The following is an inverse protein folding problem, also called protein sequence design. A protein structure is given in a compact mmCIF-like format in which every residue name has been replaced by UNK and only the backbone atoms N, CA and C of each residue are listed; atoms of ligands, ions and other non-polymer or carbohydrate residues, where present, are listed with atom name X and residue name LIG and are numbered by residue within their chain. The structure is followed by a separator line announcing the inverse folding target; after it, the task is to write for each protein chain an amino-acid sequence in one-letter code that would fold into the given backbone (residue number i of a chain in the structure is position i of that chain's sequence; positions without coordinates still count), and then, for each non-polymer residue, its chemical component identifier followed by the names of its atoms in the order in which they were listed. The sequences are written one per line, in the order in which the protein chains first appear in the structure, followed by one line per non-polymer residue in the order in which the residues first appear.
data_IF_980633932435
#
_entry.id   IF_980633932435
#
_cell.length_a   1.000
_cell.length_b   1.000
_cell.length_c   1.000
_cell.angle_alpha   90.00
_cell.angle_beta   90.00
_cell.angle_gamma   90.00
#
_symmetry.space_group_name_H-M   'P 1'
#
loop_
_entity.id
_entity.type
_entity.pdbx_description
1 polymer ?
#
# COMPACT_ATOMS: atom_id res chain seq x y z
N UNK A 1 2.76 -35.35 -24.09
CA UNK A 1 3.78 -35.67 -25.15
C UNK A 1 5.30 -34.77 -24.03
N UNK A 2 5.98 -34.92 -24.66
CA UNK A 2 6.91 -33.88 -24.90
C UNK A 2 6.67 -32.54 -24.77
N UNK A 3 6.67 -31.51 -23.31
CA UNK A 3 6.39 -29.80 -23.75
C UNK A 3 7.10 -29.25 -24.20
N UNK A 4 8.35 -29.17 -22.94
CA UNK A 4 9.27 -28.53 -23.10
C UNK A 4 11.04 -29.20 -23.76
N UNK A 5 11.59 -29.26 -24.08
CA UNK A 5 13.33 -29.84 -24.05
C UNK A 5 14.07 -28.59 -23.81
N UNK A 6 14.70 -28.78 -22.46
CA UNK A 6 15.91 -28.16 -22.03
C UNK A 6 16.93 -28.72 -22.35
N UNK A 7 17.71 -27.54 -22.37
CA UNK A 7 19.54 -27.58 -23.27
C UNK A 7 20.69 -27.39 -22.15
N UNK A 8 21.15 -28.73 -21.56
CA UNK A 8 22.20 -29.03 -20.53
C UNK A 8 23.23 -28.73 -21.07
N UNK A 9 24.19 -27.98 -20.40
CA UNK A 9 25.66 -27.95 -20.82
C UNK A 9 26.17 -28.95 -19.92
N UNK A 10 27.08 -30.37 -20.92
CA UNK A 10 27.09 -31.54 -20.63
C UNK A 10 29.01 -31.17 -20.57
N UNK A 11 29.05 -31.66 -18.93
CA UNK A 11 30.66 -32.07 -18.50
C UNK A 11 31.40 -32.97 -19.89
N UNK A 12 33.01 -32.63 -19.83
CA UNK A 12 33.42 -34.03 -20.42
C UNK A 12 33.40 -35.15 -19.99
N UNK A 13 32.62 -36.96 -20.67
CA UNK A 13 32.33 -37.72 -20.00
C UNK A 13 30.92 -38.15 -19.98
N UNK A 14 30.06 -37.17 -19.92
CA UNK A 14 28.31 -37.28 -19.43
C UNK A 14 27.82 -37.77 -18.49
N UNK A 15 28.67 -37.34 -17.14
CA UNK A 15 28.42 -37.56 -16.08
C UNK A 15 27.75 -36.58 -14.88
N UNK A 16 28.18 -35.18 -15.31
CA UNK A 16 27.39 -33.80 -15.03
C UNK A 16 26.86 -32.69 -15.63
N UNK A 17 26.20 -31.99 -15.55
CA UNK A 17 26.04 -31.14 -16.76
C UNK A 17 24.89 -29.62 -15.68
N UNK A 18 24.87 -28.73 -16.49
CA UNK A 18 23.71 -27.74 -15.75
C UNK A 18 22.93 -27.06 -16.78
N UNK A 19 21.36 -26.93 -16.21
CA UNK A 19 20.64 -26.26 -17.07
C UNK A 19 21.12 -24.98 -16.76
N UNK A 20 21.55 -23.68 -17.51
CA UNK A 20 21.52 -22.30 -17.11
C UNK A 20 20.68 -22.03 -17.78
N UNK A 21 19.63 -20.68 -16.73
CA UNK A 21 18.36 -19.42 -17.44
C UNK A 21 18.80 -19.55 -18.63
N UNK A 22 19.74 -18.69 -18.94
CA UNK A 22 20.13 -18.03 -20.30
C UNK A 22 19.80 -18.67 -21.46
N UNK A 23 20.90 -20.54 -21.17
CA UNK A 23 19.99 -21.29 -22.30
C UNK A 23 18.15 -21.90 -22.20
N UNK A 24 17.98 -21.70 -21.48
CA UNK A 24 16.55 -22.49 -20.90
C UNK A 24 15.57 -21.39 -20.66
N UNK A 25 15.34 -20.57 -21.33
CA UNK A 25 14.29 -19.87 -20.95
C UNK A 25 12.69 -19.31 -22.74
N UNK A 26 12.32 -19.97 -22.25
CA UNK A 26 10.96 -19.68 -23.17
C UNK A 26 9.68 -19.67 -22.94
N UNK A 27 9.33 -18.78 -24.22
CA UNK A 27 7.87 -18.54 -24.44
C UNK A 27 7.08 -19.21 -24.10
N UNK A 28 5.96 -19.31 -23.43
CA UNK A 28 5.19 -20.29 -23.19
C UNK A 28 3.74 -20.22 -23.96
N UNK A 29 3.02 -21.00 -24.52
CA UNK A 29 1.40 -20.94 -24.83
C UNK A 29 0.55 -20.96 -23.92
N UNK A 30 -0.58 -20.33 -23.81
CA UNK A 30 -1.65 -20.58 -22.95
C UNK A 30 -2.10 -21.76 -22.39
N UNK A 31 -1.80 -22.75 -23.14
CA UNK A 31 -2.39 -24.05 -22.47
C UNK A 31 -1.15 -24.82 -22.00
N UNK A 32 0.34 -24.33 -22.13
CA UNK A 32 1.68 -24.97 -21.26
C UNK A 32 1.36 -23.89 -20.27
N UNK A 33 1.19 -22.63 -20.02
CA UNK A 33 1.20 -21.75 -18.52
C UNK A 33 0.12 -22.51 -17.58
N UNK A 34 -1.01 -23.26 -18.80
CA UNK A 34 -2.33 -23.75 -17.92
C UNK A 34 -1.93 -25.23 -17.32
N UNK A 35 -1.12 -25.95 -18.12
CA UNK A 35 -0.70 -27.12 -17.41
C UNK A 35 0.34 -26.97 -16.47
N UNK A 36 1.21 -26.24 -17.10
CA UNK A 36 2.84 -25.75 -15.70
C UNK A 36 1.76 -24.84 -14.26
N UNK A 37 0.83 -24.44 -14.24
CA UNK A 37 0.30 -23.69 -13.31
C UNK A 37 -1.00 -24.62 -12.24
N UNK A 38 -1.24 -25.77 -13.06
CA UNK A 38 -1.68 -27.19 -12.50
C UNK A 38 -0.86 -28.15 -11.80
N UNK A 39 0.39 -27.92 -12.25
CA UNK A 39 1.22 -28.93 -11.56
C UNK A 39 1.56 -30.32 -12.47
N UNK A 40 0.82 -30.14 -13.67
CA UNK A 40 0.77 -31.21 -14.44
C UNK A 40 2.34 -31.65 -15.44
N UNK A 41 3.54 -30.91 -15.15
CA UNK A 41 4.42 -30.77 -15.50
C UNK A 41 5.50 -31.35 -14.92
N UNK A 42 5.86 -32.62 -15.26
CA UNK A 42 7.71 -32.82 -14.74
C UNK A 42 8.85 -32.87 -15.53
N UNK A 43 10.46 -32.89 -14.91
CA UNK A 43 11.62 -33.15 -15.25
C UNK A 43 11.34 -34.47 -15.89
N UNK A 44 11.71 -34.90 -16.76
CA UNK A 44 12.74 -36.41 -17.09
C UNK A 44 13.73 -36.52 -17.38
N UNK A 45 14.95 -36.67 -16.93
CA UNK A 45 16.00 -36.88 -17.29
C UNK A 45 16.70 -37.95 -17.72
N UNK A 46 16.83 -37.82 -19.63
CA UNK A 46 17.48 -39.28 -19.99
C UNK A 46 18.96 -39.01 -19.87
N UNK A 47 19.34 -40.68 -19.98
CA UNK A 47 20.86 -40.80 -20.32
C UNK A 47 20.69 -41.87 -21.44
N UNK A 48 22.39 -42.22 -21.67
CA UNK A 48 22.49 -42.94 -22.54
C UNK A 48 22.22 -44.38 -22.32
N UNK A 49 22.03 -44.76 -21.17
CA UNK A 49 21.63 -46.34 -20.34
C UNK A 49 20.33 -46.17 -20.87
N UNK A 50 19.29 -45.43 -19.91
CA UNK A 50 18.35 -45.10 -20.01
C UNK A 50 17.26 -44.28 -20.85
N UNK A 51 17.39 -44.34 -22.11
CA UNK A 51 16.93 -43.30 -23.26
C UNK A 51 15.03 -43.07 -23.06
N UNK A 52 14.54 -43.83 -22.34
CA UNK A 52 13.62 -43.79 -21.98
C UNK A 52 12.95 -42.55 -20.60
N UNK A 53 13.71 -42.15 -19.95
CA UNK A 53 13.92 -41.51 -18.88
C UNK A 53 14.29 -42.51 -17.71
N UNK A 54 15.25 -41.96 -17.25
CA UNK A 54 15.97 -42.36 -15.99
C UNK A 54 15.71 -41.80 -14.70
N UNK A 55 15.11 -40.44 -14.33
CA UNK A 55 15.35 -40.07 -13.45
C UNK A 55 13.60 -39.31 -13.32
N UNK A 56 12.97 -38.80 -12.93
CA UNK A 56 11.37 -37.97 -12.76
C UNK A 56 11.23 -37.38 -11.72
N UNK A 57 11.23 -36.00 -11.55
CA UNK A 57 10.72 -35.06 -10.84
C UNK A 57 9.45 -34.61 -11.19
N UNK A 58 8.56 -34.21 -10.01
CA UNK A 58 7.52 -33.31 -10.23
C UNK A 58 7.86 -31.48 -10.37
N UNK A 59 7.70 -30.85 -11.44
CA UNK A 59 7.78 -30.00 -11.67
C UNK A 59 5.81 -29.16 -10.47
N UNK A 60 6.25 -28.48 -9.72
CA UNK A 60 5.54 -27.62 -8.39
C UNK A 60 5.23 -25.88 -8.95
N UNK A 61 4.05 -25.43 -8.59
CA UNK A 61 4.43 -24.36 -7.99
C UNK A 61 5.35 -24.13 -6.85
N UNK A 62 6.08 -23.21 -6.86
CA UNK A 62 6.91 -22.47 -5.36
C UNK A 62 6.04 -22.30 -4.61
N UNK A 63 6.47 -22.63 -3.55
CA UNK A 63 5.48 -22.34 -2.11
C UNK A 63 6.03 -20.95 -2.11
N UNK A 64 5.23 -20.46 -2.25
CA UNK A 64 4.62 -18.50 -1.46
C UNK A 64 5.32 -18.81 0.29
N UNK A 65 6.27 -18.06 0.72
CA UNK A 65 6.68 -18.12 2.14
C UNK A 65 5.69 -16.70 2.20
N UNK A 66 5.26 -16.89 3.79
CA UNK A 66 5.24 -15.31 3.99
C UNK A 66 6.11 -14.34 4.05
N UNK A 67 6.22 -13.15 3.85
CA UNK A 67 6.90 -12.08 4.58
C UNK A 67 7.41 -12.28 5.81
N UNK A 68 8.90 -12.12 6.03
CA UNK A 68 9.67 -12.50 7.14
C UNK A 68 10.26 -11.23 7.84
N UNK A 69 10.73 -11.33 8.81
CA UNK A 69 11.91 -10.11 9.66
C UNK A 69 10.56 -9.18 9.93
N UNK A 70 9.37 -9.12 11.02
CA UNK A 70 8.61 -7.85 10.90
C UNK A 70 8.75 -6.31 10.93
N UNK A 71 7.86 -5.62 9.91
CA UNK A 71 8.36 -4.21 9.24
C UNK A 71 8.06 -3.38 10.94
N UNK A 72 8.69 -3.53 11.84
CA UNK A 72 8.36 -3.13 12.91
C UNK A 72 8.66 -1.62 13.02
N UNK A 73 7.35 -1.29 13.67
CA UNK A 73 7.66 0.31 13.40
C UNK A 73 9.11 1.03 14.61
N UNK A 74 9.45 1.72 14.06
CA UNK A 74 10.79 2.63 14.12
C UNK A 74 10.53 4.14 14.78
N UNK A 75 9.40 4.66 14.52
CA UNK A 75 9.25 5.94 14.61
C UNK A 75 7.81 5.98 14.15
N UNK A 76 6.81 7.06 15.02
CA UNK A 76 6.91 7.53 16.51
C UNK A 76 7.23 5.91 17.25
N UNK A 77 8.26 5.23 18.43
CA UNK A 77 8.62 4.10 18.78
C UNK A 77 7.11 3.93 19.43
N UNK A 78 7.27 2.45 20.27
CA UNK A 78 6.49 2.18 20.72
C UNK A 78 5.98 2.87 22.03
N UNK A 79 4.97 3.39 22.67
CA UNK A 79 4.94 3.88 24.04
C UNK A 79 5.51 5.50 23.81
N UNK A 80 5.02 6.05 22.55
CA UNK A 80 5.41 7.13 22.24
C UNK A 80 4.20 8.17 22.34
N UNK A 81 4.74 9.55 22.93
CA UNK A 81 3.80 10.42 23.55
C UNK A 81 4.34 11.56 22.85
N UNK A 82 3.23 11.82 21.72
CA UNK A 82 3.46 13.07 21.13
C UNK A 82 2.34 14.46 21.20
N UNK A 83 2.68 15.57 21.13
CA UNK A 83 1.67 16.49 21.10
C UNK A 83 1.52 17.22 19.70
N UNK A 84 0.08 17.10 19.37
CA UNK A 84 0.02 17.57 17.70
C UNK A 84 -0.61 19.21 18.16
N UNK A 85 0.70 20.01 17.29
CA UNK A 85 0.49 21.53 18.08
C UNK A 85 1.27 22.24 16.67
N UNK A 86 1.13 23.51 16.39
CA UNK A 86 1.93 24.24 15.81
C UNK A 86 1.02 24.48 14.26
N UNK A 87 2.12 24.35 13.57
CA UNK A 87 2.32 24.75 11.75
C UNK A 87 1.34 23.09 11.27
N UNK A 88 0.46 23.52 10.68
CA UNK A 88 -0.28 22.46 10.40
C UNK A 88 0.22 21.26 9.29
N UNK A 89 1.36 22.12 8.17
CA UNK A 89 2.37 21.37 7.69
C UNK A 89 3.31 20.79 8.05
N UNK A 90 3.39 21.20 9.39
CA UNK A 90 4.60 19.70 10.04
C UNK A 90 4.66 18.24 9.72
N UNK A 91 5.04 18.00 8.94
CA UNK A 91 5.21 16.84 8.96
C UNK A 91 4.84 15.33 9.82
N UNK A 92 4.35 14.89 9.68
CA UNK A 92 3.86 13.36 10.49
C UNK A 92 4.09 11.90 9.65
N UNK A 93 5.37 11.71 9.65
CA UNK A 93 5.79 10.44 9.29
C UNK A 93 6.22 9.27 9.62
N UNK A 94 5.73 7.95 10.55
CA UNK A 94 5.64 7.09 10.95
C UNK A 94 6.54 6.00 9.79
N UNK A 95 7.66 5.49 10.42
CA UNK A 95 8.45 4.96 10.08
C UNK A 95 8.92 3.29 10.62
N UNK A 96 9.22 2.70 9.97
CA UNK A 96 9.86 1.01 10.31
C UNK A 96 10.76 0.59 9.56
N UNK A 97 11.00 -0.53 10.07
CA UNK A 97 11.89 -1.45 9.69
C UNK A 97 11.56 -2.21 8.05
N UNK A 98 13.05 -2.51 7.01
CA UNK A 98 12.13 -3.25 5.96
C UNK A 98 12.33 -4.40 6.46
N UNK A 99 10.68 -5.56 5.91
CA UNK A 99 10.61 -6.92 5.84
C UNK A 99 11.36 -7.38 5.02
N UNK A 100 11.81 -8.68 5.11
CA UNK A 100 12.41 -9.97 4.07
C UNK A 100 11.26 -10.83 3.36
N UNK A 101 11.29 -10.32 2.12
CA UNK A 101 10.93 -11.50 1.06
C UNK A 101 12.07 -11.94 0.34
N UNK A 102 11.91 -12.81 -1.03
CA UNK A 102 12.29 -13.21 -1.63
C UNK A 102 12.21 -12.18 -3.08
N UNK A 103 10.67 -11.56 -2.78
CA UNK A 103 9.71 -10.86 -3.76
C UNK A 103 10.16 -9.52 -3.51
N UNK A 104 9.64 -8.77 -4.57
CA UNK A 104 9.62 -6.86 -3.93
C UNK A 104 8.16 -6.85 -2.90
N UNK A 105 8.69 -6.36 -2.03
CA UNK A 105 7.91 -5.89 -0.92
C UNK A 105 6.73 -4.62 -0.90
N UNK A 106 5.82 -4.42 -1.25
CA UNK A 106 4.89 -3.28 -0.65
C UNK A 106 4.23 -3.42 1.17
N UNK A 107 3.92 -1.72 1.67
CA UNK A 107 3.98 -1.60 2.66
C UNK A 107 2.34 -1.35 2.90
N UNK A 108 1.34 -1.33 3.59
CA UNK A 108 0.59 -1.19 4.73
C UNK A 108 0.60 -0.76 5.68
N UNK A 109 0.69 0.87 6.15
CA UNK A 109 0.39 1.62 7.06
C UNK A 109 -0.90 1.53 7.62
N UNK A 110 -1.16 0.39 8.93
CA UNK A 110 -2.46 0.88 10.28
C UNK A 110 -2.52 1.88 11.06
N UNK A 111 -3.27 2.50 11.42
CA UNK A 111 -4.12 3.21 12.54
C UNK A 111 -4.74 2.62 13.28
N UNK A 112 -4.96 1.96 14.37
CA UNK A 112 -6.28 1.45 14.78
C UNK A 112 -6.55 2.38 16.41
N UNK A 113 -7.81 2.30 17.07
CA UNK A 113 -8.18 2.63 18.42
C UNK A 113 -8.01 1.52 19.32
N UNK A 114 -8.12 0.33 18.84
CA UNK A 114 -7.61 -0.68 19.42
C UNK A 114 -6.12 -1.67 19.12
N UNK A 115 -5.79 -1.97 19.99
CA UNK A 115 -4.64 -2.85 20.16
C UNK A 115 -4.37 -4.45 18.87
N UNK A 116 -5.75 -4.38 19.29
CA UNK A 116 -5.79 -5.84 18.13
C UNK A 116 -6.01 -5.96 16.36
N UNK A 117 -6.12 -4.29 16.65
CA UNK A 117 -6.58 -3.77 15.46
C UNK A 117 -7.73 -4.33 14.40
N UNK A 118 -8.79 -4.54 15.45
CA UNK A 118 -10.28 -4.77 15.27
C UNK A 118 -11.01 -3.13 14.82
N UNK A 119 -10.41 -2.01 15.26
CA UNK A 119 -10.53 -0.52 14.85
C UNK A 119 -10.24 -0.17 14.05
N UNK A 120 -9.49 -0.24 12.76
CA UNK A 120 -8.48 0.75 12.13
C UNK A 120 -9.64 1.97 11.15
N UNK A 121 -8.72 2.70 11.94
CA UNK A 121 -8.85 4.49 11.43
C UNK A 121 -8.07 4.58 10.18
N UNK A 122 -6.70 4.27 10.02
CA UNK A 122 -6.01 4.64 8.62
C UNK A 122 -6.00 2.95 8.21
N UNK A 123 -6.09 3.37 6.70
CA UNK A 123 -5.50 1.89 6.04
C UNK A 123 -4.57 2.12 4.84
N UNK A 124 -3.56 3.02 4.98
CA UNK A 124 -2.73 3.08 3.85
C UNK A 124 -1.90 2.62 3.41
N UNK A 125 -2.25 2.06 1.64
CA UNK A 125 -1.15 1.72 1.29
C UNK A 125 0.25 2.64 0.97
N UNK A 126 1.26 2.30 1.05
CA UNK A 126 2.66 3.68 0.80
C UNK A 126 3.42 2.85 -0.30
N UNK A 127 2.98 1.88 -1.41
CA UNK A 127 3.61 0.86 -2.20
C UNK A 127 5.11 0.09 -1.18
N UNK A 128 5.91 0.44 -2.32
CA UNK A 128 7.23 -0.23 -1.33
C UNK A 128 8.39 1.01 -0.28
N UNK A 129 7.38 1.82 0.25
CA UNK A 129 8.02 3.07 1.13
C UNK A 129 8.19 2.45 2.19
N UNK A 130 9.01 2.74 3.04
CA UNK A 130 8.99 2.20 4.78
C UNK A 130 8.62 3.53 5.70
N UNK A 131 7.88 3.92 5.19
CA UNK A 131 7.44 5.54 5.54
C UNK A 131 5.84 6.07 5.05
N UNK A 132 4.94 6.08 6.05
CA UNK A 132 4.04 6.55 5.93
C UNK A 132 3.81 8.38 6.18
N UNK A 133 3.28 9.31 5.06
CA UNK A 133 3.52 10.74 5.03
C UNK A 133 2.20 11.48 5.37
N UNK A 134 1.87 11.91 6.51
CA UNK A 134 0.85 12.96 6.43
C UNK A 134 1.06 14.20 7.43
N UNK A 135 0.45 15.06 7.56
CA UNK A 135 0.51 16.40 8.28
C UNK A 135 0.19 16.57 9.55
N UNK A 136 0.33 17.47 10.46
CA UNK A 136 0.12 17.57 11.80
C UNK A 136 -1.29 18.01 11.47
N UNK A 137 -2.14 18.85 10.98
CA UNK A 137 -3.49 19.18 10.40
C UNK A 137 -4.44 17.85 9.65
N UNK A 138 -3.70 16.80 8.98
CA UNK A 138 -4.44 16.05 8.90
C UNK A 138 -4.93 14.82 9.90
N UNK A 139 -3.88 15.10 10.75
CA UNK A 139 -3.98 14.39 12.17
C UNK A 139 -4.79 15.09 13.29
N UNK A 140 -4.61 16.09 13.35
CA UNK A 140 -5.94 16.80 13.91
C UNK A 140 -7.22 17.03 13.34
N UNK A 141 -7.08 16.86 12.71
CA UNK A 141 -8.78 16.64 12.08
C UNK A 141 -8.84 15.35 12.60
N UNK A 142 -7.79 14.17 12.49
CA UNK A 142 -8.83 12.79 12.84
C UNK A 142 -8.98 12.70 13.72
N UNK A 143 -8.67 13.54 14.64
CA UNK A 143 -8.46 13.50 16.56
C UNK A 143 -9.66 14.33 16.63
N UNK A 144 -10.07 15.12 16.00
CA UNK A 144 -11.33 16.04 16.39
C UNK A 144 -12.39 14.72 15.57
N UNK A 145 -12.37 14.28 14.81
CA UNK A 145 -13.57 13.48 13.75
C UNK A 145 -13.67 12.43 15.09
N UNK A 146 -12.81 11.91 15.57
CA UNK A 146 -12.83 11.05 17.06
C UNK A 146 -13.29 11.58 17.84
N UNK A 147 -13.69 12.82 18.30
CA UNK A 147 -14.17 13.57 19.43
C UNK A 147 -12.82 13.98 20.44
N UNK A 148 -11.98 14.01 20.21
CA UNK A 148 -10.43 14.36 20.83
C UNK A 148 -10.50 15.87 21.21
N UNK A 149 -10.59 15.89 22.37
CA UNK A 149 -10.81 17.42 22.63
C UNK A 149 -8.92 18.36 23.48
N UNK A 150 -9.49 19.62 22.81
CA UNK A 150 -8.10 20.08 22.94
C UNK A 150 -7.36 20.06 24.37
N UNK A 151 -6.10 19.79 24.48
CA UNK A 151 -5.27 19.15 25.38
C UNK A 151 -5.89 17.60 26.17
N UNK A 152 -6.51 17.21 25.21
CA UNK A 152 -6.70 15.73 25.32
C UNK A 152 -6.09 14.81 25.00
N UNK A 153 -5.65 13.49 25.54
CA UNK A 153 -5.17 12.82 24.82
C UNK A 153 -5.74 11.67 24.89
N UNK A 154 -5.31 10.73 23.56
CA UNK A 154 -5.66 9.48 23.64
C UNK A 154 -4.47 8.46 22.90
N UNK A 155 -4.78 6.94 23.31
CA UNK A 155 -3.64 5.94 23.02
C UNK A 155 -4.25 5.47 21.91
N UNK A 156 -3.40 5.56 20.77
CA UNK A 156 -3.98 4.78 19.47
C UNK A 156 -2.39 3.86 18.82
N UNK A 157 -2.91 2.64 18.16
CA UNK A 157 -2.16 1.57 18.08
C UNK A 157 -2.06 1.42 16.55
N UNK A 158 -0.42 1.56 15.94
CA UNK A 158 0.21 1.58 14.80
C UNK A 158 0.63 0.22 14.39
N UNK A 159 1.09 0.10 13.01
CA UNK A 159 1.55 -1.02 12.42
C UNK A 159 2.03 -1.01 11.28
N UNK A 160 2.98 -1.70 10.39
CA UNK A 160 3.20 -1.89 9.02
C UNK A 160 2.55 -3.08 8.88
N UNK A 161 2.10 -3.56 7.92
CA UNK A 161 1.64 -4.91 7.14
C UNK A 161 3.17 -5.03 5.88
N UNK A 162 3.61 -6.01 5.58
CA UNK A 162 4.90 -6.47 4.15
C UNK A 162 3.61 -6.90 3.61
N UNK A 163 3.84 -6.98 2.28
CA UNK A 163 2.84 -7.72 1.56
C UNK A 163 3.88 -7.98 0.23
N UNK A 164 3.63 -9.06 -0.06
CA UNK A 164 4.63 -10.02 -1.52
C UNK A 164 3.46 -10.01 -2.98
N UNK A 165 2.37 -9.14 -2.48
CA UNK A 165 1.51 -9.05 -3.63
C UNK A 165 0.66 -10.49 -3.37
N UNK A 166 0.77 -11.48 -2.62
CA UNK A 166 -0.28 -12.22 -2.54
C UNK A 166 -0.71 -12.57 -1.35
N UNK A 167 0.27 -12.37 -0.14
CA UNK A 167 -0.04 -12.58 1.47
C UNK A 167 0.48 -11.70 1.85
N UNK A 168 0.23 -11.14 3.32
CA UNK A 168 1.07 -9.69 4.07
C UNK A 168 0.95 -10.09 5.54
N UNK A 169 1.67 -10.37 5.98
CA UNK A 169 2.48 -10.25 7.03
C UNK A 169 2.18 -8.63 7.93
N UNK A 170 1.42 -8.82 9.17
CA UNK A 170 1.21 -7.88 10.17
C UNK A 170 2.66 -7.69 10.57
N UNK A 171 3.35 -6.65 11.12
CA UNK A 171 4.44 -6.54 11.77
C UNK A 171 3.76 -5.92 13.41
N UNK A 172 4.78 -6.27 14.28
CA UNK A 172 4.42 -5.51 15.38
C UNK A 172 3.61 -4.49 16.06
N UNK A 173 2.40 -4.20 16.74
CA UNK A 173 2.15 -3.31 17.13
C UNK A 173 2.61 -2.80 17.97
N UNK A 174 2.44 -1.11 17.49
CA UNK A 174 3.45 -0.39 18.68
C UNK A 174 2.13 0.46 19.05
N UNK A 175 2.03 1.22 20.41
CA UNK A 175 1.36 2.15 20.57
C UNK A 175 1.96 3.63 20.68
N UNK A 176 1.16 4.92 20.28
CA UNK A 176 1.35 6.06 20.40
C UNK A 176 0.36 6.64 21.20
N UNK A 177 0.77 7.40 21.83
CA UNK A 177 -0.68 8.40 23.30
C UNK A 177 0.03 10.39 22.36
N UNK A 178 -1.28 10.45 21.56
CA UNK A 178 -1.32 11.78 21.08
C UNK A 178 -2.55 12.63 22.07
N UNK A 179 -1.02 13.59 22.14
CA UNK A 179 -2.20 14.92 22.94
C UNK A 179 -2.75 15.45 21.80
N UNK A 180 -3.77 16.14 21.69
CA UNK A 180 -4.22 17.09 20.82
C UNK A 180 -4.00 18.71 21.07
N UNK A 181 -3.24 19.19 20.55
CA UNK A 181 -2.78 20.76 20.95
C UNK A 181 -3.56 21.76 19.84
N UNK A 182 -2.83 22.91 20.00
CA UNK A 182 -4.02 23.86 18.86
C UNK A 182 -2.67 24.22 17.94
N UNK A 183 -3.25 23.69 16.69
CA UNK A 183 -2.83 23.69 15.13
C UNK A 183 -3.14 24.78 14.84
N UNK A 184 -2.47 25.86 14.26
CA UNK A 184 -2.90 27.05 13.42
C UNK A 184 -1.95 27.09 12.10
N UNK A 185 -2.81 27.29 11.25
CA UNK A 185 -1.81 27.81 9.57
C UNK A 185 -1.75 29.04 9.89
N UNK A 186 -0.97 29.33 8.86
CA UNK A 186 -0.34 30.71 8.55
C UNK A 186 -0.74 31.13 7.19
N UNK A 187 -1.36 30.28 6.24
CA UNK A 187 -2.01 31.01 5.34
C UNK A 187 -3.54 31.50 5.55
N UNK A 188 -4.37 32.23 5.73
CA UNK A 188 -5.51 32.09 5.48
C UNK A 188 -6.18 31.57 4.40
N UNK A 189 -7.28 30.45 5.11
CA UNK A 189 -7.53 29.75 3.74
C UNK A 189 -8.93 30.45 3.10
N UNK A 190 -9.05 30.96 2.21
CA UNK A 190 -10.22 31.03 1.51
C UNK A 190 -11.09 30.34 0.60
N UNK A 191 -12.30 29.53 1.51
CA UNK A 191 -12.81 28.65 0.67
C UNK A 191 -13.37 28.97 -0.55
N UNK A 192 -14.01 30.29 -0.18
CA UNK A 192 -14.92 30.59 -1.48
C UNK A 192 -14.42 30.71 -2.42
N UNK A 193 -13.18 30.70 -3.16
CA UNK A 193 -11.84 30.42 -4.49
C UNK A 193 -11.39 29.19 -4.44
N UNK A 194 -11.90 28.34 -3.40
CA UNK A 194 -11.38 26.60 -3.75
C UNK A 194 -12.55 25.86 -3.93
N UNK A 195 -12.35 25.32 -5.08
CA UNK A 195 -13.44 23.97 -5.57
C UNK A 195 -12.87 22.75 -5.82
N UNK A 196 -13.42 22.18 -5.44
CA UNK A 196 -13.12 20.33 -5.68
C UNK A 196 -14.32 19.71 -6.49
N UNK A 197 -13.99 19.18 -7.19
CA UNK A 197 -15.02 18.20 -8.13
C UNK A 197 -14.26 16.77 -8.27
N UNK A 198 -14.80 15.79 -8.14
CA UNK A 198 -14.64 14.27 -8.54
C UNK A 198 -15.66 14.26 -9.79
N UNK A 199 -15.10 13.32 -10.23
CA UNK A 199 -15.67 12.51 -11.55
C UNK A 199 -15.27 11.50 -11.86
N UNK A 200 -15.60 10.35 -12.58
CA UNK A 200 -17.18 10.60 -12.49
C UNK A 200 -17.38 9.43 -11.15
N UNK A 201 -18.73 10.04 -10.54
CA UNK A 201 -18.87 9.70 -9.29
C UNK A 201 -19.32 8.01 -9.15
N UNK A 202 -19.77 7.46 -10.03
CA UNK A 202 -19.50 6.17 -10.30
C UNK A 202 -18.97 5.18 -11.36
N UNK A 203 -17.67 4.56 -10.71
CA UNK A 203 -16.64 3.94 -11.16
C UNK A 203 -15.99 2.71 -10.77
N UNK A 204 -15.02 1.82 -11.76
CA UNK A 204 -14.54 1.03 -10.90
C UNK A 204 -13.04 1.00 -11.74
N UNK A 205 -12.73 2.20 -11.77
CA UNK A 205 -11.31 2.12 -12.41
C UNK A 205 -10.51 3.29 -11.58
N UNK A 206 -10.44 4.64 -11.96
CA UNK A 206 -10.51 5.70 -11.69
C UNK A 206 -11.25 6.73 -11.18
N UNK A 207 -11.14 7.66 -10.14
CA UNK A 207 -11.57 9.16 -10.09
C UNK A 207 -10.60 10.10 -10.22
N UNK A 208 -11.06 11.05 -11.22
CA UNK A 208 -10.74 12.51 -11.26
C UNK A 208 -11.06 13.73 -10.75
N UNK A 209 -9.93 13.99 -10.03
CA UNK A 209 -10.48 15.08 -9.28
C UNK A 209 -9.82 16.30 -9.52
N UNK A 210 -10.18 17.33 -9.91
CA UNK A 210 -10.41 18.93 -9.99
C UNK A 210 -10.19 19.71 -9.07
N UNK A 211 -8.96 20.11 -9.19
CA UNK A 211 -8.83 21.36 -8.33
C UNK A 211 -9.16 22.58 -8.67
N UNK A 212 -9.48 23.71 -8.15
CA UNK A 212 -9.54 24.88 -8.56
C UNK A 212 -9.04 25.88 -7.02
N UNK A 213 -8.31 26.82 -7.12
CA UNK A 213 -7.77 28.08 -6.67
C UNK A 213 -7.05 28.69 -7.49
N UNK A 214 -7.63 30.22 -6.56
CA UNK A 214 -7.06 31.13 -6.38
C UNK A 214 -5.01 31.63 -6.81
N UNK A 215 -5.05 31.08 -5.74
CA UNK A 215 -3.32 30.91 -5.18
C UNK A 215 -2.97 29.84 -4.98
N UNK A 216 -1.60 29.69 -4.42
CA UNK A 216 -1.07 28.25 -4.43
C UNK A 216 -1.23 27.72 -2.70
N UNK A 217 -1.52 26.75 -2.89
CA UNK A 217 -1.55 25.45 -1.60
C UNK A 217 -0.77 24.76 -1.41
N UNK A 218 -0.12 23.90 -0.25
CA UNK A 218 -0.26 22.62 -0.11
C UNK A 218 -1.50 22.03 0.72
N UNK A 219 -2.02 20.68 0.10
CA UNK A 219 -3.05 20.10 0.91
C UNK A 219 -2.96 18.54 0.65
N UNK A 220 -3.75 17.88 0.99
CA UNK A 220 -3.98 16.40 1.03
C UNK A 220 -5.34 16.37 0.86
N UNK A 221 -5.42 15.21 -0.31
CA UNK A 221 -6.93 14.36 -0.45
C UNK A 221 -6.76 13.22 0.52
N UNK A 222 -7.92 12.89 1.15
CA UNK A 222 -8.08 11.92 1.56
C UNK A 222 -9.33 11.01 1.31
N UNK A 223 -9.31 9.99 0.90
CA UNK A 223 -10.26 8.58 0.29
C UNK A 223 -10.28 8.26 1.79
N UNK A 224 -11.88 8.20 2.01
CA UNK A 224 -12.74 7.51 2.89
C UNK A 224 -13.80 6.70 2.88
N UNK A 225 -13.89 5.62 3.66
CA UNK A 225 -15.10 4.64 3.28
C UNK A 225 -16.18 4.96 4.12
N UNK A 226 -17.56 5.02 3.57
CA UNK A 226 -19.03 4.64 4.92
C UNK A 226 -18.29 4.66 6.11
N UNK A 227 -17.59 3.95 6.79
CA UNK A 227 -17.20 3.59 8.04
C UNK A 227 -16.21 4.71 8.57
N UNK A 228 -15.52 6.17 8.06
CA UNK A 228 -14.80 7.28 8.35
C UNK A 228 -13.49 6.32 8.38
N UNK A 229 -13.33 5.37 7.87
CA UNK A 229 -12.03 5.03 7.77
C UNK A 229 -11.16 5.27 6.51
N UNK A 230 -9.93 5.77 6.73
CA UNK A 230 -9.28 6.78 5.75
C UNK A 230 -8.48 5.51 5.13
N UNK A 231 -8.54 5.28 3.75
CA UNK A 231 -7.86 4.48 2.95
C UNK A 231 -6.85 4.60 1.94
N UNK A 232 -6.82 5.76 1.19
CA UNK A 232 -5.82 7.01 1.05
C UNK A 232 -5.41 8.41 1.34
N UNK A 233 -4.33 8.59 2.11
CA UNK A 233 -3.85 10.03 2.03
C UNK A 233 -2.91 10.47 1.20
N UNK A 234 -3.08 11.50 0.19
CA UNK A 234 -2.17 11.91 -1.00
C UNK A 234 -2.02 13.16 -1.13
N UNK A 235 -0.67 13.60 -1.15
CA UNK A 235 0.01 15.16 -0.77
C UNK A 235 -0.64 16.25 -2.42
N UNK A 236 -1.09 17.29 -2.75
CA UNK A 236 -1.54 17.86 -3.36
C UNK A 236 -0.97 19.06 -3.07
N UNK A 237 -0.44 19.46 -4.23
CA UNK A 237 -0.41 21.16 -4.81
C UNK A 237 -1.13 21.57 -5.22
N UNK A 238 -1.89 22.71 -4.86
CA UNK A 238 -2.93 23.83 -5.82
C UNK A 238 -1.98 24.89 -6.39
N UNK A 239 -2.12 24.83 -7.44
CA UNK A 239 -1.34 26.09 -8.36
C UNK A 239 -2.55 26.60 -8.43
N UNK A 240 -2.39 28.49 -8.72
CA UNK A 240 -3.43 29.36 -9.47
C UNK A 240 -4.00 28.52 -10.58
N UNK A 241 -5.46 28.53 -10.99
CA UNK A 241 -6.03 27.88 -11.42
C UNK A 241 -6.47 26.32 -11.23
N UNK A 242 -6.18 25.39 -12.06
CA UNK A 242 -6.46 24.25 -11.85
C UNK A 242 -6.00 23.00 -11.71
N UNK A 243 -5.50 22.06 -10.65
CA UNK A 243 -5.03 20.91 -10.70
C UNK A 243 -5.66 19.96 -10.95
N UNK A 244 -5.56 18.60 -11.31
CA UNK A 244 -6.41 17.68 -11.98
C UNK A 244 -5.33 16.32 -11.49
N UNK A 245 -6.21 15.83 -10.11
CA UNK A 245 -5.49 14.45 -9.91
C UNK A 245 -6.04 13.35 -10.50
N UNK A 246 -5.52 12.05 -10.16
CA UNK A 246 -6.24 10.18 -10.63
C UNK A 246 -6.14 9.89 -9.28
N UNK A 247 -7.10 9.39 -8.54
CA UNK A 247 -7.15 8.47 -7.91
C UNK A 247 -7.83 6.66 -8.56
N UNK A 248 -6.74 6.01 -8.08
CA UNK A 248 -7.15 4.34 -8.75
C UNK A 248 -7.75 4.22 -7.72
N UNK A 249 -9.45 2.91 -8.18
CA UNK A 249 -9.94 2.18 -6.92
C UNK A 249 -10.42 1.61 -7.87
N UNK A 250 -9.31 0.65 -8.10
CA UNK A 250 -9.98 -1.09 -8.71
C UNK A 250 -9.56 -2.07 -7.65
N UNK A 251 -8.87 -1.67 -6.96
CA UNK A 251 -8.57 -2.21 -5.71
C UNK A 251 -9.33 -2.51 -4.47
N UNK A 252 -10.14 -1.01 -4.63
CA UNK A 252 -11.36 -1.06 -3.52
C UNK A 252 -12.71 -1.58 -3.33
N UNK A 253 -12.90 -2.21 -2.32
CA UNK A 253 -14.56 -2.97 -2.41
C UNK A 253 -15.30 -1.98 -3.41
N UNK A 254 -16.68 -3.00 -3.71
CA UNK A 254 -17.66 -2.09 -4.29
C UNK A 254 -18.56 -1.68 -2.76
N UNK A 255 -18.41 0.16 -2.78
CA UNK A 255 -18.96 0.63 -2.12
C UNK A 255 -19.54 2.20 -1.95
N UNK A 256 -19.66 2.71 -0.46
CA UNK A 256 -19.66 4.48 -0.68
C UNK A 256 -17.82 4.54 -0.49
N UNK A 257 -18.04 6.25 -0.64
CA UNK A 257 -16.56 6.48 -0.66
C UNK A 257 -16.98 7.93 -0.82
N UNK A 258 -15.66 8.67 -0.01
CA UNK A 258 -15.76 9.94 0.04
C UNK A 258 -14.33 10.48 -0.10
N UNK A 259 -14.55 11.48 -0.95
CA UNK A 259 -13.28 12.08 -1.44
C UNK A 259 -12.82 13.93 -0.34
N UNK A 260 -11.76 13.98 0.41
CA UNK A 260 -12.14 14.72 0.90
C UNK A 260 -10.85 15.65 0.84
N UNK A 261 -11.07 16.86 0.49
CA UNK A 261 -9.76 17.80 0.44
C UNK A 261 -9.29 18.56 1.56
N UNK A 262 -8.42 18.22 2.42
CA UNK A 262 -7.84 19.17 3.42
C UNK A 262 -6.36 20.43 3.37
N UNK A 263 -6.77 21.88 3.43
CA UNK A 263 -5.81 22.37 3.24
C UNK A 263 -5.47 23.25 4.80
N UNK A 264 -4.46 23.21 4.98
CA UNK A 264 -3.61 24.05 6.19
C UNK A 264 -4.64 23.13 7.38
N UNK A 265 -4.89 22.06 7.63
CA UNK A 265 -5.68 21.31 8.60
C UNK A 265 -7.14 21.68 8.72
N UNK A 266 -7.36 22.20 7.53
CA UNK A 266 -9.24 22.50 7.35
C UNK A 266 -9.36 21.84 6.12
N UNK A 267 -10.52 20.73 6.41
CA UNK A 267 -11.71 20.52 5.58
C UNK A 267 -11.59 21.67 4.71
N UNK A 268 -12.02 21.36 3.29
CA UNK A 268 -12.47 22.13 2.30
C UNK A 268 -13.86 21.80 1.64
N UNK A 269 -13.52 20.54 1.19
CA UNK A 269 -14.84 20.03 0.54
C UNK A 269 -14.56 18.75 0.53
N UNK A 270 -15.95 17.96 0.20
CA UNK A 270 -16.61 16.92 0.92
C UNK A 270 -16.86 16.40 -1.11
N UNK A 271 -16.70 15.37 -1.64
CA UNK A 271 -16.95 14.58 -2.78
C UNK A 271 -17.44 13.12 -2.34
N UNK A 272 -19.04 13.06 -2.60
CA UNK A 272 -19.28 11.54 -2.92
C UNK A 272 -18.68 10.46 -4.12
N UNK A 273 -17.79 9.59 -3.61
CA UNK A 273 -17.72 8.39 -5.05
C UNK A 273 -18.58 7.03 -4.61
N UNK A 274 -18.86 6.37 -5.59
CA UNK A 274 -19.41 5.09 -5.68
C UNK A 274 -18.96 3.87 -6.47
N UNK A 275 -17.30 2.79 -5.98
CA UNK A 275 -17.30 2.21 -6.46
C UNK A 275 -17.86 0.39 -7.02
N UNK A 276 -18.09 0.49 -7.73
CA UNK A 276 -19.19 -0.50 -8.47
C UNK A 276 -18.06 -2.11 -8.69
#
# INVERSE_FOLDING_TARGET
GLDITLAPTLAPGLKSGIYTAEDNTYELTEDQVATLRAGNNYFNLHTTEYASGELRSQVLPEINFFPSDEAAITSPADGAALTIQGDPNTPFAPQWDMASDRDQLAYIWQLSATDDFSAILVNQNVGDSQVFETTFGVVDLLLQTAGVGLNESITLYHRALASDGSVATPGASASVTLTRGVVTGTAIVDKENLEMKAFPTVTRERVNVRLRSNQPYDGQLLLRNANGQTLDIRPVQLTTGTTDEQIDVRQLPAGSYYLQLVIEGQLIGTQPVIVE
#
